data_IF_284950748339
#
_entry.id   IF_284950748339
#
_cell.length_a   1.000
_cell.length_b   1.000
_cell.length_c   1.000
_cell.angle_alpha   90.00
_cell.angle_beta   90.00
_cell.angle_gamma   90.00
#
_symmetry.space_group_name_H-M   'P 1'
#
loop_
_entity.id
_entity.type
_entity.pdbx_description
1 polymer ?
#
# COMPACT_ATOMS: atom_id res chain seq x y z
N UNK A 1 -7.80 -18.82 7.50
CA UNK A 1 -6.71 -18.37 7.47
C UNK A 1 -6.46 -16.80 7.58
N UNK A 2 -5.15 -16.88 8.14
CA UNK A 2 -5.41 -14.63 8.41
C UNK A 2 -4.46 -14.72 6.83
N UNK A 3 -4.57 -13.03 6.54
CA UNK A 3 -4.37 -12.36 5.74
C UNK A 3 -3.56 -11.37 6.29
N UNK A 4 -2.57 -11.24 5.76
CA UNK A 4 -1.24 -9.79 6.02
C UNK A 4 -2.38 -8.36 5.25
N UNK A 5 -2.90 -7.34 5.71
CA UNK A 5 -2.54 -6.16 4.67
C UNK A 5 -1.47 -5.83 4.58
N UNK A 6 -1.14 -5.28 3.57
CA UNK A 6 -0.24 -4.35 3.45
C UNK A 6 -0.65 -3.30 2.22
N UNK A 7 -0.05 -1.77 3.13
CA UNK A 7 -0.92 -0.78 2.08
C UNK A 7 0.74 0.02 1.90
N UNK A 8 0.14 0.51 0.84
CA UNK A 8 1.66 1.23 0.12
C UNK A 8 1.17 2.45 -0.74
N UNK A 9 1.63 3.73 -0.73
CA UNK A 9 1.80 4.97 -1.46
C UNK A 9 2.79 5.17 -2.37
N UNK A 10 2.82 6.25 -3.18
CA UNK A 10 3.72 6.69 -4.19
C UNK A 10 3.77 8.07 -3.93
N UNK A 11 4.56 9.23 -3.01
CA UNK A 11 4.88 9.97 -2.96
C UNK A 11 4.91 10.55 -3.70
N UNK A 12 4.58 11.53 -3.84
CA UNK A 12 5.36 13.08 -5.37
C UNK A 12 5.00 12.28 -7.03
N UNK A 13 4.32 11.12 -7.16
CA UNK A 13 4.17 10.68 -8.20
C UNK A 13 3.01 11.70 -9.03
N UNK A 14 3.06 11.84 -10.20
CA UNK A 14 2.24 12.33 -11.25
C UNK A 14 1.49 11.66 -11.83
N UNK A 15 -0.12 12.02 -11.43
CA UNK A 15 -1.18 10.69 -11.99
C UNK A 15 -0.92 9.98 -13.45
N UNK A 16 -0.48 10.06 -14.23
CA UNK A 16 -0.20 9.24 -15.04
C UNK A 16 1.23 8.61 -15.62
N UNK A 17 2.14 8.92 -14.62
CA UNK A 17 3.63 8.14 -14.61
C UNK A 17 3.31 6.90 -14.64
N UNK A 18 3.89 6.28 -15.31
CA UNK A 18 4.33 4.98 -15.70
C UNK A 18 5.54 4.57 -14.58
N UNK A 19 6.53 5.08 -14.26
CA UNK A 19 7.31 4.74 -12.95
C UNK A 19 6.73 5.01 -11.36
N UNK A 20 7.14 4.11 -10.65
CA UNK A 20 6.39 4.44 -9.08
C UNK A 20 7.24 4.13 -7.99
N UNK A 21 7.34 4.84 -7.31
CA UNK A 21 8.27 4.42 -6.07
C UNK A 21 7.13 3.86 -4.87
N UNK A 22 7.46 3.06 -4.26
CA UNK A 22 6.11 2.56 -3.48
C UNK A 22 6.94 2.80 -2.04
N UNK A 23 6.26 3.47 -1.11
CA UNK A 23 6.58 3.05 0.50
C UNK A 23 5.61 2.55 1.05
N UNK A 24 5.75 1.70 2.15
CA UNK A 24 4.74 1.04 3.31
C UNK A 24 4.59 1.64 4.14
N UNK A 25 3.21 1.78 4.06
CA UNK A 25 2.68 3.03 5.47
C UNK A 25 1.73 1.82 6.10
N UNK A 26 2.00 0.52 6.40
CA UNK A 26 1.21 -0.87 6.95
C UNK A 26 1.03 0.05 8.36
N UNK A 27 2.27 0.07 8.75
CA UNK A 27 1.90 0.04 10.63
C UNK A 27 1.09 1.87 10.85
N UNK A 28 1.14 2.30 9.60
CA UNK A 28 0.42 3.72 9.96
C UNK A 28 -1.04 3.38 9.35
N UNK A 29 -1.79 2.47 9.03
CA UNK A 29 -2.97 2.37 8.76
C UNK A 29 -3.83 1.89 9.85
N UNK A 30 -4.97 2.98 10.28
CA UNK A 30 -6.05 3.08 11.52
C UNK A 30 -7.47 2.09 10.89
N UNK A 31 -7.41 2.31 9.72
CA UNK A 31 -8.25 1.36 9.23
C UNK A 31 -8.56 1.51 7.50
N UNK A 32 -8.99 0.62 6.87
CA UNK A 32 -8.95 0.11 5.26
C UNK A 32 -10.23 -0.41 4.70
N UNK A 33 -10.96 -0.43 3.96
CA UNK A 33 -12.36 -0.97 3.18
C UNK A 33 -12.48 -0.56 2.11
N UNK A 34 -12.23 -1.79 1.33
CA UNK A 34 -12.38 -1.65 -0.30
C UNK A 34 -13.22 -2.54 -1.02
N UNK A 35 -13.88 -1.90 -1.86
CA UNK A 35 -14.80 -2.37 -2.29
C UNK A 35 -14.82 -3.11 -3.75
N UNK A 36 -14.59 -4.11 -4.63
CA UNK A 36 -14.23 -4.31 -5.82
C UNK A 36 -14.79 -5.16 -6.63
N UNK A 37 -15.15 -5.27 -7.93
CA UNK A 37 -16.02 -6.24 -8.55
C UNK A 37 -17.76 -6.07 -8.22
N UNK A 38 -18.38 -6.79 -8.29
CA UNK A 38 -19.66 -7.32 -8.39
C UNK A 38 -20.82 -7.87 -7.09
N UNK A 39 -21.16 -7.52 -6.42
CA UNK A 39 -22.03 -8.21 -5.50
C UNK A 39 -22.81 -8.97 -5.95
N UNK A 40 -23.41 -8.69 -7.05
CA UNK A 40 -24.91 -9.40 -7.86
C UNK A 40 -24.42 -9.73 -9.20
N UNK A 41 -24.59 -10.78 -9.56
CA UNK A 41 -24.21 -11.54 -10.83
C UNK A 41 -25.10 -10.93 -11.99
N UNK A 42 -26.53 -9.88 -11.90
CA UNK A 42 -26.85 -9.17 -13.09
C UNK A 42 -26.55 -7.98 -13.01
N UNK A 43 -25.41 -7.19 -11.80
CA UNK A 43 -25.49 -5.71 -11.88
C UNK A 43 -24.22 -5.22 -12.32
N UNK A 44 -24.17 -4.13 -13.28
CA UNK A 44 -22.74 -3.73 -14.08
C UNK A 44 -21.52 -3.76 -12.97
N UNK A 45 -20.14 -4.19 -13.60
CA UNK A 45 -19.36 -3.91 -12.87
C UNK A 45 -18.79 -2.18 -12.39
N UNK A 46 -19.67 -2.04 -11.19
CA UNK A 46 -19.30 -0.81 -10.50
C UNK A 46 -17.32 -0.52 -10.68
N UNK A 47 -16.81 0.31 -10.62
CA UNK A 47 -15.24 1.54 -10.40
C UNK A 47 -14.99 0.71 -8.80
N UNK A 48 -14.04 -0.06 -8.98
CA UNK A 48 -13.85 -0.53 -7.01
C UNK A 48 -13.72 1.15 -6.47
N UNK A 49 -14.08 0.67 -5.17
CA UNK A 49 -13.96 1.95 -4.34
C UNK A 49 -12.68 1.30 -3.17
N UNK A 50 -12.10 2.34 -2.45
CA UNK A 50 -11.05 1.90 -1.13
C UNK A 50 -10.95 3.66 -0.20
N UNK A 51 -11.51 3.17 1.01
CA UNK A 51 -10.95 4.43 1.90
C UNK A 51 -10.14 3.58 2.87
N UNK A 52 -9.20 4.79 3.13
CA UNK A 52 -8.09 4.51 4.17
C UNK A 52 -7.84 5.67 5.04
N UNK A 53 -7.86 4.97 6.30
CA UNK A 53 -7.44 6.40 7.36
C UNK A 53 -5.86 6.01 8.17
N UNK A 54 -5.36 7.10 7.55
CA UNK A 54 -3.96 6.77 8.09
C UNK A 54 -3.77 7.64 9.55
N UNK A 55 -3.37 7.06 10.53
CA UNK A 55 -2.74 7.76 11.52
C UNK A 55 -1.80 8.94 11.41
N UNK A 56 -1.85 9.91 11.76
CA UNK A 56 -1.64 11.31 11.57
C UNK A 56 -1.00 11.83 12.96
N UNK A 57 -0.53 11.33 14.15
CA UNK A 57 -0.23 11.76 15.12
C UNK A 57 1.35 11.85 15.88
N UNK A 58 2.14 10.81 15.78
CA UNK A 58 3.29 10.80 16.13
C UNK A 58 4.55 11.96 15.53
N UNK A 59 4.03 12.48 14.17
CA UNK A 59 5.06 12.94 13.80
C UNK A 59 4.40 14.07 12.34
N UNK A 60 2.96 14.21 12.77
CA UNK A 60 2.37 14.93 11.13
C UNK A 60 2.86 14.68 10.03
N UNK A 61 3.22 13.13 9.60
CA UNK A 61 4.24 13.01 8.06
C UNK A 61 2.69 13.21 7.73
N UNK A 62 2.09 12.87 7.12
CA UNK A 62 0.61 13.03 6.61
C UNK A 62 -0.17 14.48 6.42
N UNK A 63 0.99 15.36 7.03
CA UNK A 63 0.20 16.69 7.36
C UNK A 63 0.80 17.27 5.91
N UNK A 64 0.11 18.51 5.17
CA UNK A 64 0.63 19.37 3.96
C UNK A 64 1.81 20.39 4.71
N UNK A 65 0.76 20.76 5.63
CA UNK A 65 1.68 22.17 6.54
C UNK A 65 2.73 22.09 6.99
N UNK A 66 3.27 20.70 7.25
CA UNK A 66 3.84 20.28 7.99
C UNK A 66 5.72 20.34 7.46
N UNK A 67 6.22 21.41 7.39
CA UNK A 67 7.57 22.06 5.97
C UNK A 67 8.67 20.53 6.66
N UNK A 68 8.79 20.11 7.78
CA UNK A 68 10.19 19.10 8.61
C UNK A 68 9.22 17.60 8.67
N UNK A 69 8.13 17.41 7.91
CA UNK A 69 7.82 15.91 7.32
C UNK A 69 8.45 15.07 6.22
N UNK A 70 8.76 14.23 6.46
CA UNK A 70 8.84 13.23 5.11
C UNK A 70 8.38 13.47 3.49
N UNK A 71 7.23 13.74 3.43
CA UNK A 71 6.23 14.00 2.65
C UNK A 71 6.20 15.15 2.11
N UNK A 72 6.48 16.29 3.08
CA UNK A 72 6.01 17.94 2.78
C UNK A 72 6.13 17.87 1.05
N UNK A 73 4.99 18.71 0.51
CA UNK A 73 5.04 18.85 -1.07
C UNK A 73 4.51 17.77 -1.93
N UNK A 74 4.48 16.25 -1.15
CA UNK A 74 4.22 15.17 -2.09
C UNK A 74 2.82 14.34 -1.94
N UNK A 75 2.55 15.27 -0.88
CA UNK A 75 0.85 14.71 -0.72
C UNK A 75 0.08 15.31 -1.53
N UNK A 76 0.19 15.41 -2.99
CA UNK A 76 -0.81 15.80 -3.90
C UNK A 76 -1.88 15.26 -4.47
N UNK A 77 -3.31 15.87 -4.82
CA UNK A 77 -3.88 15.00 -5.05
C UNK A 77 -3.60 13.99 -6.55
N UNK A 78 -4.46 13.22 -6.32
CA UNK A 78 -4.35 11.76 -7.28
C UNK A 78 -2.75 11.25 -7.20
N UNK A 79 -2.32 11.16 -6.04
CA UNK A 79 -1.20 10.01 -5.20
C UNK A 79 -1.78 8.79 -5.60
N UNK A 80 -1.32 7.76 -5.95
CA UNK A 80 -1.77 6.83 -6.18
C UNK A 80 -1.53 5.59 -4.99
N UNK A 81 -2.54 4.65 -4.17
CA UNK A 81 -2.09 3.93 -3.62
C UNK A 81 -2.31 2.36 -3.96
N UNK A 82 -1.69 1.80 -2.85
CA UNK A 82 -2.30 -0.07 -3.33
C UNK A 82 -2.17 -1.07 -2.51
N UNK A 83 -3.47 -1.38 -1.88
CA UNK A 83 -3.91 -2.53 -1.13
C UNK A 83 -3.10 -3.55 -1.85
N UNK A 84 -2.62 -4.77 -0.81
CA UNK A 84 -2.44 -5.82 -1.22
C UNK A 84 -2.94 -6.78 0.32
N UNK A 85 -3.58 -8.16 -0.25
CA UNK A 85 -3.49 -8.77 1.09
C UNK A 85 -2.90 -10.41 0.71
N UNK A 86 -1.69 -10.11 1.57
CA UNK A 86 -0.86 -11.59 1.24
C UNK A 86 -1.12 -12.87 2.12
N UNK A 87 -1.55 -13.67 1.78
CA UNK A 87 -1.86 -14.54 2.49
C UNK A 87 -0.34 -14.97 4.21
N UNK A 88 -1.04 -14.71 4.85
CA UNK A 88 0.02 -15.37 6.33
C UNK A 88 0.50 -16.43 5.93
N UNK A 89 1.66 -16.82 5.44
CA UNK A 89 1.63 -17.92 5.33
C UNK A 89 2.54 -17.77 7.06
N UNK A 90 2.26 -18.88 7.84
CA UNK A 90 3.14 -19.08 9.12
C UNK A 90 4.45 -19.31 8.76
N UNK A 91 5.05 -18.54 9.38
CA UNK A 91 6.68 -18.73 9.00
C UNK A 91 6.84 -20.53 9.04
N UNK A 92 7.11 -20.96 8.13
CA UNK A 92 7.29 -22.54 8.21
C UNK A 92 8.71 -22.38 9.12
N UNK A 93 8.83 -23.54 10.43
CA UNK A 93 9.80 -23.22 11.27
C UNK A 93 11.15 -23.65 10.27
N UNK A 94 11.70 -23.17 9.87
CA UNK A 94 13.06 -23.76 8.86
C UNK A 94 13.56 -23.25 7.69
N UNK A 95 12.76 -22.42 7.12
CA UNK A 95 13.06 -21.98 5.78
C UNK A 95 13.84 -20.42 5.80
N UNK A 96 15.20 -20.69 6.38
CA UNK A 96 16.16 -19.47 5.52
C UNK A 96 16.41 -20.27 5.09
N UNK A 97 16.07 -19.34 3.36
CA UNK A 97 16.83 -19.69 2.18
C UNK A 97 17.15 -18.57 1.08
N UNK A 98 18.34 -18.17 1.41
CA UNK A 98 19.10 -16.82 0.78
C UNK A 98 19.35 -17.76 -0.07
N UNK A 99 18.46 -17.76 -1.80
CA UNK A 99 18.86 -18.28 -2.73
C UNK A 99 20.17 -17.68 -3.56
N UNK A 100 21.59 -18.16 -2.88
CA UNK A 100 22.65 -18.39 -3.37
C UNK A 100 22.68 -18.63 -5.45
N UNK A 101 22.85 -17.73 -5.87
CA UNK A 101 23.00 -18.33 -7.23
C UNK A 101 24.60 -18.40 -7.59
N UNK A 102 24.80 -20.06 -8.08
CA UNK A 102 26.17 -20.08 -8.52
C UNK A 102 26.34 -20.38 -9.93
N UNK A 103 26.91 -19.33 -10.41
CA UNK A 103 26.58 -19.34 -12.28
C UNK A 103 27.72 -20.21 -12.47
N UNK A 104 27.28 -21.03 -13.24
CA UNK A 104 27.90 -22.16 -14.05
C UNK A 104 28.68 -21.54 -15.15
N UNK A 105 29.76 -22.12 -15.13
CA UNK A 105 30.58 -21.86 -16.22
C UNK A 105 31.45 -22.60 -17.16
#
# INVERSE_FOLDING_TARGET
MAHKLVVEFSPGSVPLSTTRSWVDVTERVEFCEWEIGRQRDLTEWPPGEATIVLRNDDHREFDPDNTSSTYNGQLLPRVPFRIMSLPTVLDAPGVSGAGASTSDT
#
